data_IF_892940326056
#
_entry.id   IF_892940326056
#
_cell.length_a   1.000
_cell.length_b   1.000
_cell.length_c   1.000
_cell.angle_alpha   90.00
_cell.angle_beta   90.00
_cell.angle_gamma   90.00
#
_symmetry.space_group_name_H-M   'P 1'
#
loop_
_entity.id
_entity.type
_entity.pdbx_description
1 polymer ?
#
# COMPACT_ATOMS: atom_id res chain seq x y z
N UNK A 1 -18.43 -9.49 -10.03
CA UNK A 1 -18.75 -10.54 -11.20
C UNK A 1 -18.88 -11.59 -10.67
N UNK A 2 -19.64 -12.16 -10.31
CA UNK A 2 -20.90 -13.50 -9.20
C UNK A 2 -20.74 -14.32 -10.51
N UNK A 3 -20.55 -15.88 -10.18
CA UNK A 3 -21.37 -16.81 -10.93
C UNK A 3 -21.00 -16.94 -12.51
N UNK A 4 -19.98 -16.57 -13.07
CA UNK A 4 -19.28 -16.83 -14.19
C UNK A 4 -18.15 -17.65 -14.30
N UNK A 5 -17.35 -18.56 -15.24
CA UNK A 5 -16.20 -18.96 -15.39
C UNK A 5 -15.27 -18.37 -16.48
N UNK A 6 -14.46 -17.78 -16.86
CA UNK A 6 -13.64 -16.97 -17.97
C UNK A 6 -12.29 -17.76 -18.34
N UNK A 7 -12.23 -17.29 -19.76
CA UNK A 7 -10.86 -17.70 -19.74
C UNK A 7 -9.51 -17.11 -19.74
N UNK A 8 -9.87 -15.29 -19.06
CA UNK A 8 -9.15 -14.54 -18.71
C UNK A 8 -9.75 -13.45 -18.63
N UNK A 9 -8.42 -12.09 -18.03
CA UNK A 9 -9.39 -11.09 -17.52
C UNK A 9 -7.83 -9.92 -17.56
N UNK A 10 -8.40 -8.79 -17.84
CA UNK A 10 -7.46 -7.75 -18.05
C UNK A 10 -8.11 -6.91 -16.57
N UNK A 11 -6.83 -6.62 -16.08
CA UNK A 11 -6.99 -5.34 -14.77
C UNK A 11 -6.25 -4.26 -14.95
N UNK A 12 -6.97 -2.82 -15.34
CA UNK A 12 -6.32 -1.93 -15.45
C UNK A 12 -6.10 -1.50 -14.16
N UNK A 13 -4.82 -0.65 -13.98
CA UNK A 13 -4.49 0.16 -12.94
C UNK A 13 -4.72 -0.67 -11.63
N UNK A 14 -4.46 -2.16 -11.26
CA UNK A 14 -4.46 -2.50 -10.14
C UNK A 14 -4.22 -1.90 -8.76
N UNK A 15 -2.95 -1.43 -8.39
CA UNK A 15 -2.64 -0.59 -8.03
C UNK A 15 -4.12 0.64 -7.48
N UNK A 16 -4.69 1.28 -7.84
CA UNK A 16 -6.11 1.80 -7.81
C UNK A 16 -6.97 0.95 -6.83
N UNK A 17 -7.25 -0.56 -7.35
CA UNK A 17 -8.17 -1.19 -7.09
C UNK A 17 -8.08 -2.22 -5.55
N UNK A 18 -8.65 -2.29 -4.62
CA UNK A 18 -9.00 -3.23 -3.71
C UNK A 18 -8.57 -4.93 -3.85
N UNK A 19 -7.63 -5.09 -2.81
CA UNK A 19 -7.41 -7.09 -3.05
C UNK A 19 -8.77 -7.81 -3.45
N UNK A 20 -9.63 -7.32 -2.22
CA UNK A 20 -10.85 -8.72 -2.49
C UNK A 20 -11.24 -8.87 -3.81
N UNK A 21 -11.14 -7.64 -4.69
CA UNK A 21 -12.15 -7.58 -5.69
C UNK A 21 -10.60 -8.37 -7.15
N UNK A 22 -9.71 -8.06 -7.04
CA UNK A 22 -8.38 -8.74 -7.46
C UNK A 22 -8.33 -10.43 -7.31
N UNK A 23 -8.84 -10.44 -6.22
CA UNK A 23 -8.46 -11.88 -6.22
C UNK A 23 -10.09 -12.63 -6.23
N UNK A 24 -10.82 -11.68 -6.35
CA UNK A 24 -12.50 -12.74 -6.75
C UNK A 24 -11.89 -12.59 -8.69
N UNK A 25 -11.64 -11.83 -9.35
CA UNK A 25 -11.07 -12.11 -10.62
C UNK A 25 -10.28 -13.12 -10.92
N UNK A 26 -9.30 -13.37 -10.18
CA UNK A 26 -8.66 -14.67 -10.52
C UNK A 26 -9.13 -15.78 -10.32
N UNK A 27 -10.12 -15.86 -8.90
CA UNK A 27 -11.12 -17.05 -9.20
C UNK A 27 -12.08 -17.34 -10.11
N UNK A 28 -12.35 -16.39 -10.69
CA UNK A 28 -13.23 -16.66 -12.16
C UNK A 28 -12.47 -16.68 -13.42
N UNK A 29 -11.06 -16.32 -13.57
CA UNK A 29 -10.53 -17.07 -14.48
C UNK A 29 -9.67 -18.38 -14.26
N UNK A 30 -10.81 -19.55 -14.07
CA UNK A 30 -10.84 -20.74 -13.37
C UNK A 30 -10.68 -22.35 -14.98
N UNK A 31 -10.93 -21.66 -16.05
CA UNK A 31 -10.60 -21.88 -17.10
C UNK A 31 -9.31 -22.64 -17.20
N UNK A 32 -9.09 -24.14 -18.11
CA UNK A 32 -7.58 -24.08 -18.12
C UNK A 32 -7.38 -23.53 -19.09
N UNK A 33 -5.71 -22.86 -19.11
CA UNK A 33 -5.15 -22.13 -19.76
C UNK A 33 -5.10 -20.47 -19.73
N UNK A 34 -6.12 -20.46 -18.90
CA UNK A 34 -6.70 -18.73 -18.50
C UNK A 34 -5.61 -18.25 -18.18
N UNK A 35 -5.72 -16.68 -18.32
CA UNK A 35 -4.57 -15.77 -18.23
C UNK A 35 -5.08 -14.48 -17.80
N UNK A 36 -4.69 -14.38 -16.69
CA UNK A 36 -4.73 -12.68 -16.13
C UNK A 36 -3.89 -11.77 -16.64
N UNK A 37 -4.19 -10.75 -17.39
CA UNK A 37 -3.19 -9.57 -17.55
C UNK A 37 -3.84 -8.52 -16.69
N UNK A 38 -2.04 -7.71 -16.07
CA UNK A 38 -2.65 -6.50 -15.53
C UNK A 38 -1.71 -5.52 -15.24
N UNK A 39 -2.27 -4.50 -15.38
CA UNK A 39 -1.33 -3.20 -15.31
C UNK A 39 -1.07 -1.97 -14.01
N UNK A 40 -0.29 -1.55 -13.99
CA UNK A 40 -0.46 -1.02 -12.57
C UNK A 40 0.82 0.20 -12.48
N UNK A 41 0.82 1.54 -12.21
CA UNK A 41 2.13 2.38 -11.91
C UNK A 41 2.34 1.72 -10.42
N UNK A 42 3.33 2.53 -10.02
CA UNK A 42 4.39 1.94 -8.47
C UNK A 42 3.49 2.98 -7.73
N UNK A 43 3.51 2.09 -6.31
CA UNK A 43 2.98 2.84 -5.28
C UNK A 43 3.47 2.78 -4.56
N UNK A 44 3.15 2.89 -3.53
CA UNK A 44 4.18 2.18 -1.72
C UNK A 44 5.09 0.89 -1.84
N UNK A 45 5.92 0.52 -1.08
CA UNK A 45 6.47 -0.87 -1.32
C UNK A 45 5.64 -2.14 -0.70
N UNK A 46 4.79 -1.33 0.73
CA UNK A 46 3.77 -2.46 1.69
C UNK A 46 2.31 -2.40 0.75
N UNK A 47 2.65 -2.25 -0.53
CA UNK A 47 1.14 -2.30 -1.30
C UNK A 47 0.78 -3.69 -1.36
N UNK A 48 -0.73 -3.89 -1.49
CA UNK A 48 -0.80 -5.57 -1.69
C UNK A 48 -0.31 -6.11 -2.49
N UNK A 49 -0.71 -5.38 -4.16
CA UNK A 49 -0.60 -5.67 -4.88
C UNK A 49 1.19 -5.94 -5.16
N UNK A 50 2.03 -5.28 -4.80
CA UNK A 50 3.34 -5.79 -4.72
C UNK A 50 3.68 -7.09 -4.05
N UNK A 51 3.71 -7.09 -2.50
CA UNK A 51 3.90 -7.67 -1.98
C UNK A 51 3.79 -9.34 -2.44
N UNK A 52 2.06 -9.29 -2.48
CA UNK A 52 1.29 -10.49 -2.63
C UNK A 52 1.44 -11.10 -4.30
N UNK A 53 2.07 -10.16 -5.21
CA UNK A 53 1.81 -10.56 -6.46
C UNK A 53 3.03 -10.19 -7.18
N UNK A 54 3.96 -9.35 -7.12
CA UNK A 54 5.18 -8.94 -7.54
C UNK A 54 6.38 -9.32 -7.04
N UNK A 55 6.65 -9.15 -5.66
CA UNK A 55 7.46 -10.03 -4.84
C UNK A 55 7.34 -11.03 -4.88
N UNK A 56 6.34 -12.17 -4.81
CA UNK A 56 6.20 -13.55 -4.52
C UNK A 56 6.45 -14.68 -5.27
N UNK A 57 7.70 -15.36 -5.03
CA UNK A 57 8.78 -16.00 -5.62
C UNK A 57 8.22 -17.49 -5.84
N UNK A 58 7.04 -17.79 -5.45
CA UNK A 58 6.56 -19.11 -5.65
C UNK A 58 6.29 -19.24 -7.07
N UNK A 59 7.16 -20.52 -7.55
CA UNK A 59 6.76 -20.93 -9.13
C UNK A 59 5.39 -21.38 -9.26
N UNK A 60 4.40 -21.30 -8.24
CA UNK A 60 3.19 -21.89 -8.81
C UNK A 60 1.93 -20.59 -9.38
N UNK A 61 2.88 -19.22 -8.89
CA UNK A 61 1.82 -18.33 -9.55
C UNK A 61 2.43 -18.20 -10.92
N UNK A 62 3.43 -18.84 -11.67
CA UNK A 62 3.66 -18.95 -12.85
C UNK A 62 3.14 -17.58 -14.04
N UNK A 63 3.86 -16.41 -13.38
CA UNK A 63 3.93 -15.49 -13.46
C UNK A 63 4.74 -14.74 -14.40
N UNK A 64 4.55 -13.41 -15.32
CA UNK A 64 5.75 -13.02 -15.67
C UNK A 64 5.67 -11.35 -15.81
N UNK A 65 6.54 -10.65 -15.33
CA UNK A 65 6.45 -9.27 -15.15
C UNK A 65 7.41 -8.42 -16.32
N UNK A 66 6.80 -7.37 -16.92
CA UNK A 66 7.59 -6.36 -17.18
C UNK A 66 7.71 -4.83 -16.75
N UNK A 67 8.32 -4.33 -16.91
CA UNK A 67 8.74 -3.17 -16.20
C UNK A 67 9.34 -1.95 -17.50
N UNK A 68 8.16 -1.15 -17.12
CA UNK A 68 8.37 -0.32 -18.39
C UNK A 68 8.78 1.18 -17.93
N UNK A 69 9.88 2.50 -18.27
CA UNK A 69 9.53 3.29 -17.96
C UNK A 69 9.30 3.96 -19.19
N UNK A 70 9.18 5.50 -19.01
CA UNK A 70 8.54 6.47 -20.16
C UNK A 70 9.77 6.06 -21.16
N UNK A 71 11.10 6.44 -20.63
CA UNK A 71 12.11 5.68 -21.99
C UNK A 71 12.03 4.68 -22.53
N UNK A 72 11.66 4.04 -22.23
CA UNK A 72 11.12 2.35 -23.34
C UNK A 72 9.64 2.93 -24.45
N UNK A 73 9.41 3.98 -24.08
CA UNK A 73 8.21 4.44 -25.10
C UNK A 73 8.64 5.35 -26.42
N UNK A 74 9.58 4.11 -27.50
CA UNK A 74 9.69 5.05 -29.03
C UNK A 74 8.95 5.90 -29.12
N UNK A 75 7.85 5.59 -29.13
CA UNK A 75 6.62 6.47 -29.93
C UNK A 75 6.77 7.84 -29.45
N UNK A 76 7.10 8.10 -28.05
CA UNK A 76 7.02 9.59 -27.93
C UNK A 76 8.19 10.27 -28.29
N UNK A 77 8.02 11.86 -28.85
CA UNK A 77 9.57 12.49 -28.98
C UNK A 77 9.94 12.57 -27.90
N UNK A 78 11.56 12.64 -27.82
CA UNK A 78 12.16 13.30 -26.85
C UNK A 78 11.71 14.75 -26.01
N UNK A 79 11.53 15.85 -27.08
CA UNK A 79 11.18 17.07 -26.41
C UNK A 79 9.56 16.63 -25.44
N UNK A 80 9.09 15.59 -25.84
CA UNK A 80 8.01 15.30 -24.74
C UNK A 80 8.45 14.55 -23.47
N UNK A 81 9.15 13.54 -23.56
CA UNK A 81 9.81 12.95 -22.64
C UNK A 81 10.84 14.13 -21.63
N UNK A 82 11.65 14.39 -22.20
CA UNK A 82 12.08 15.73 -21.51
C UNK A 82 11.23 16.86 -20.61
N UNK A 83 10.33 17.34 -21.47
CA UNK A 83 8.97 17.74 -20.75
C UNK A 83 8.14 17.25 -19.75
N UNK A 84 7.75 16.26 -20.19
CA UNK A 84 7.11 14.97 -18.61
C UNK A 84 7.92 15.19 -17.23
N UNK A 85 9.20 14.90 -17.89
CA UNK A 85 10.79 14.87 -16.58
C UNK A 85 10.62 15.78 -16.06
N UNK A 86 10.77 17.20 -16.98
CA UNK A 86 10.94 18.64 -16.53
C UNK A 86 9.76 18.93 -15.64
N UNK A 87 8.71 18.47 -15.82
CA UNK A 87 7.23 19.12 -15.39
C UNK A 87 6.92 18.24 -13.79
N UNK A 88 7.49 16.63 -13.43
CA UNK A 88 6.94 15.78 -12.51
C UNK A 88 8.15 16.67 -11.78
N UNK A 89 7.02 16.77 -11.24
CA UNK A 89 7.89 17.20 -9.08
C UNK A 89 8.67 16.10 -8.90
N UNK A 90 10.22 16.39 -8.04
CA UNK A 90 11.20 15.90 -7.81
C UNK A 90 10.43 14.92 -6.28
N UNK A 91 11.37 13.99 -6.26
CA UNK A 91 11.13 12.52 -4.69
C UNK A 91 10.17 11.57 -5.19
N UNK A 92 9.32 11.68 -4.47
CA UNK A 92 8.66 10.64 -4.48
C UNK A 92 7.61 10.34 -6.27
N UNK A 93 7.10 11.72 -6.61
CA UNK A 93 6.15 11.71 -7.67
C UNK A 93 7.20 11.33 -9.24
N UNK A 94 8.46 11.46 -9.00
CA UNK A 94 9.23 11.41 -9.71
C UNK A 94 9.71 10.03 -10.30
N UNK A 95 10.08 9.11 -8.90
CA UNK A 95 10.55 8.10 -8.53
C UNK A 95 9.37 7.13 -9.24
N UNK A 96 8.24 7.09 -9.02
CA UNK A 96 6.70 6.36 -8.98
C UNK A 96 6.22 6.86 -10.80
N UNK A 97 6.32 7.60 -11.01
CA UNK A 97 6.12 8.29 -12.46
C UNK A 97 7.02 7.92 -13.93
N UNK A 98 8.02 8.56 -13.18
CA UNK A 98 9.23 8.25 -14.74
C UNK A 98 9.84 7.50 -14.25
N UNK A 99 10.56 6.97 -13.04
CA UNK A 99 11.61 5.67 -12.93
C UNK A 99 10.86 4.37 -12.66
N UNK A 100 9.73 4.40 -12.63
CA UNK A 100 8.62 3.05 -11.94
C UNK A 100 9.34 2.42 -10.62
N UNK A 101 9.05 3.29 -10.07
CA UNK A 101 10.00 2.79 -8.68
C UNK A 101 8.73 2.89 -7.44
N UNK A 102 8.66 1.46 -6.70
CA UNK A 102 7.87 1.55 -5.59
C UNK A 102 8.35 2.29 -4.45
N UNK A 103 8.08 3.26 -4.34
CA UNK A 103 8.57 4.29 -2.96
C UNK A 103 7.41 4.91 -1.73
N UNK A 104 7.86 4.76 -0.83
CA UNK A 104 7.22 5.60 0.53
C UNK A 104 7.17 7.06 -0.05
N UNK A 105 6.02 7.58 0.42
CA UNK A 105 5.60 8.93 0.16
C UNK A 105 6.86 9.41 1.06
N UNK A 106 6.96 10.89 0.41
CA UNK A 106 7.55 11.93 1.43
C UNK A 106 6.87 12.74 2.38
N UNK A 107 7.73 12.59 3.52
CA UNK A 107 7.15 12.85 4.90
C UNK A 107 6.52 11.29 5.82
N UNK A 108 6.44 10.37 5.38
CA UNK A 108 6.29 9.43 6.06
C UNK A 108 7.57 8.99 7.52
N UNK A 109 7.12 8.85 8.59
CA UNK A 109 7.85 9.45 9.73
C UNK A 109 8.18 7.86 9.76
N UNK A 110 7.50 7.12 10.24
CA UNK A 110 8.07 5.40 9.72
C UNK A 110 8.02 4.63 8.75
N UNK A 111 9.08 4.93 7.83
CA UNK A 111 9.20 4.53 6.45
C UNK A 111 9.47 2.77 6.39
N UNK A 112 10.10 2.11 7.63
CA UNK A 112 9.84 0.48 7.80
C UNK A 112 8.81 -0.05 8.44
N UNK A 113 7.56 0.67 8.13
CA UNK A 113 6.82 0.25 9.23
C UNK A 113 5.61 -0.45 8.04
N UNK A 114 5.98 -2.21 8.52
CA UNK A 114 5.06 -3.09 7.83
C UNK A 114 4.06 -3.74 8.92
N UNK A 115 2.63 -3.30 7.78
CA UNK A 115 1.64 -3.73 8.38
C UNK A 115 1.49 -5.43 8.70
N UNK A 116 2.18 -6.00 8.11
CA UNK A 116 1.70 -7.68 8.42
C UNK A 116 2.79 -8.01 9.38
N UNK A 117 3.64 -7.60 9.47
CA UNK A 117 4.68 -8.03 11.07
C UNK A 117 4.39 -7.10 11.79
N UNK A 118 4.42 -6.05 12.07
CA UNK A 118 3.81 -4.89 13.10
C UNK A 118 2.59 -4.98 13.54
N UNK A 119 1.47 -5.64 12.69
CA UNK A 119 0.23 -5.34 13.35
C UNK A 119 -0.37 -6.94 13.48
N UNK A 120 -0.50 -6.73 14.95
CA UNK A 120 -0.87 -8.09 15.52
C UNK A 120 -2.29 -8.40 15.84
N UNK A 121 -2.98 -9.61 16.61
CA UNK A 121 -4.36 -9.43 17.05
C UNK A 121 -4.42 -9.37 18.86
N UNK A 122 -5.14 -8.77 19.11
CA UNK A 122 -5.07 -8.36 20.29
C UNK A 122 -5.09 -9.39 21.18
N UNK A 123 -5.44 -10.50 20.75
CA UNK A 123 -4.82 -11.74 21.45
C UNK A 123 -3.53 -12.33 21.88
N UNK A 124 -2.73 -11.74 20.95
CA UNK A 124 -1.18 -11.89 21.08
C UNK A 124 -0.36 -10.61 21.62
N UNK A 125 -1.34 -10.19 22.26
CA UNK A 125 -1.05 -8.56 22.89
C UNK A 125 -1.21 -9.22 24.90
N UNK A 126 -0.16 -9.84 25.59
CA UNK A 126 0.01 -10.74 26.70
C UNK A 126 0.47 -10.03 27.38
N UNK A 127 0.83 -9.93 28.78
CA UNK A 127 1.80 -9.26 29.76
C UNK A 127 2.21 -7.65 30.01
N UNK A 128 1.10 -6.97 29.68
CA UNK A 128 1.19 -5.29 29.50
C UNK A 128 1.77 -5.19 31.11
N UNK A 129 2.32 -4.32 31.37
CA UNK A 129 2.97 -4.04 32.63
C UNK A 129 2.31 -2.36 33.17
N UNK A 130 2.25 -1.72 32.22
CA UNK A 130 1.72 -0.12 32.32
C UNK A 130 1.43 0.04 30.71
N UNK A 131 0.56 1.06 31.09
CA UNK A 131 0.61 1.91 29.92
C UNK A 131 0.88 3.34 30.55
N UNK A 132 0.69 4.05 28.74
CA UNK A 132 0.92 5.03 28.55
C UNK A 132 0.40 5.78 28.03
N UNK A 133 -0.09 7.27 27.88
CA UNK A 133 -1.12 7.68 26.45
C UNK A 133 -0.30 9.18 26.39
N UNK A 134 -0.63 9.45 25.07
CA UNK A 134 -0.09 10.47 24.27
C UNK A 134 -0.78 11.18 24.05
N UNK A 135 -1.24 12.58 23.68
CA UNK A 135 -2.11 13.47 23.47
C UNK A 135 -2.16 13.99 22.29
N UNK A 136 -2.64 14.75 21.02
CA UNK A 136 -2.08 15.48 20.30
C UNK A 136 -3.68 16.30 20.67
N UNK A 137 -3.83 18.04 21.02
CA UNK A 137 -4.97 18.38 20.83
C UNK A 137 -4.89 19.23 19.38
N UNK A 138 -5.89 18.94 18.70
CA UNK A 138 -6.45 19.59 17.42
C UNK A 138 -7.72 20.22 17.36
N UNK A 139 -8.23 20.94 16.29
CA UNK A 139 -9.57 21.37 15.91
C UNK A 139 -9.37 21.59 14.39
N UNK A 140 -8.84 22.29 14.01
CA UNK A 140 -8.75 22.55 12.43
C UNK A 140 -8.12 21.04 11.63
N UNK A 141 -6.89 20.78 12.45
CA UNK A 141 -6.42 19.50 12.16
C UNK A 141 -6.91 18.38 13.29
N UNK A 142 -6.61 17.19 12.45
CA UNK A 142 -6.97 16.13 13.73
C UNK A 142 -6.18 16.50 15.09
N UNK A 143 -6.82 16.40 16.31
CA UNK A 143 -6.65 15.50 17.59
C UNK A 143 -6.73 14.58 17.38
N UNK A 144 -5.72 13.59 18.13
CA UNK A 144 -5.45 12.06 18.82
C UNK A 144 -5.17 11.87 19.95
N UNK A 145 -5.33 11.09 20.26
CA UNK A 145 -5.35 10.11 21.87
C UNK A 145 -4.88 8.91 21.42
N UNK A 146 -3.56 8.64 21.46
CA UNK A 146 -3.17 7.35 21.49
C UNK A 146 -2.75 6.20 22.88
N UNK A 147 -2.87 5.31 23.15
CA UNK A 147 -2.54 4.70 24.34
C UNK A 147 -1.44 3.24 23.72
N UNK A 148 -0.34 3.18 24.49
CA UNK A 148 0.65 2.18 24.23
C UNK A 148 0.20 1.14 25.46
N UNK A 149 -0.02 -0.15 25.16
CA UNK A 149 0.94 -0.99 26.33
C UNK A 149 2.63 -1.42 26.22
N UNK A 150 3.11 -1.68 27.47
CA UNK A 150 4.33 -1.68 27.57
C UNK A 150 4.14 -3.36 28.27
N UNK A 151 5.30 -4.25 27.83
CA UNK A 151 5.14 -5.26 28.32
C UNK A 151 6.90 -5.12 29.21
N UNK A 152 7.05 -6.83 30.11
CA UNK A 152 8.03 -7.15 30.81
C UNK A 152 9.54 -6.90 29.40
N UNK A 153 9.37 -6.99 28.29
CA UNK A 153 10.74 -7.11 27.53
C UNK A 153 10.64 -6.03 26.85
N UNK A 154 10.17 -4.68 27.57
CA UNK A 154 10.03 -3.05 26.97
C UNK A 154 9.56 -2.96 25.82
N UNK A 155 8.83 -4.12 25.03
CA UNK A 155 7.89 -3.90 24.00
C UNK A 155 6.53 -2.86 23.78
N UNK A 156 6.36 -1.78 23.17
CA UNK A 156 5.29 -1.09 23.13
C UNK A 156 4.75 -1.69 21.80
N UNK A 157 3.08 -1.92 22.77
CA UNK A 157 2.00 -2.16 21.62
C UNK A 157 1.05 -1.01 21.65
N UNK A 158 0.48 -0.37 20.23
CA UNK A 158 -0.66 0.69 20.05
C UNK A 158 -1.72 0.01 20.62
N UNK A 159 -2.62 -0.17 21.32
CA UNK A 159 -3.45 -0.87 22.11
C UNK A 159 -5.08 -0.25 21.82
N UNK A 160 -4.89 1.61 22.02
CA UNK A 160 -5.92 1.78 21.29
C UNK A 160 -5.79 3.33 20.92
N UNK A 161 -6.43 3.88 19.98
CA UNK A 161 -6.38 5.20 19.62
C UNK A 161 -7.97 5.83 19.02
N UNK A 162 -7.86 7.02 19.03
CA UNK A 162 -8.76 7.89 19.31
C UNK A 162 -8.53 9.00 18.81
N UNK A 163 -9.16 9.57 17.12
CA UNK A 163 -8.65 10.33 16.41
C UNK A 163 -9.55 11.14 15.72
N UNK A 164 -10.02 12.40 16.02
CA UNK A 164 -10.86 13.22 15.76
C UNK A 164 -10.73 14.72 15.07
N UNK A 165 -11.46 15.30 14.31
CA UNK A 165 -11.62 16.77 13.82
C UNK A 165 -12.81 17.33 14.22
N UNK A 166 -12.42 18.76 14.28
CA UNK A 166 -13.25 19.53 15.13
C UNK A 166 -14.14 19.53 16.37
N UNK A 167 -13.75 18.74 17.11
CA UNK A 167 -13.86 18.66 18.61
C UNK A 167 -12.92 19.58 19.58
N UNK A 168 -14.40 20.30 20.08
CA UNK A 168 -13.65 21.14 20.94
C UNK A 168 -13.00 20.27 22.21
N UNK A 169 -12.25 20.89 23.68
CA UNK A 169 -11.43 20.29 24.41
C UNK A 169 -12.23 19.37 24.96
N UNK A 170 -13.64 19.58 25.21
CA UNK A 170 -14.81 19.14 26.29
C UNK A 170 -15.01 17.04 25.85
N UNK A 171 -15.16 17.60 24.51
CA UNK A 171 -15.17 16.14 23.68
C UNK A 171 -14.30 15.15 24.11
N UNK A 172 -12.73 15.55 24.61
CA UNK A 172 -11.86 14.78 24.71
C UNK A 172 -12.03 14.11 26.36
#
# INVERSE_FOLDING_TARGET
ARGFDSYGAYVNEATMGVEPVFQEILQRCSKDGARVIVDSNPDQPQHWFKIDYIDNKDPKTKKIMFHFTIDDNTRLSKRYVEGIKARTPSGMYYNRAIKGLWVTGEGAVYKDFDQRKMVIPDKQVTGIKKYIAGVDWGYQHFGSIVVFGVDDADRWYLVEEHTEQYKEIGYW
#
